data_IF_769374388786
#
_entry.id   IF_769374388786
#
_cell.length_a   1.000
_cell.length_b   1.000
_cell.length_c   1.000
_cell.angle_alpha   90.00
_cell.angle_beta   90.00
_cell.angle_gamma   90.00
#
_symmetry.space_group_name_H-M   'P 1'
#
loop_
_entity.id
_entity.type
_entity.pdbx_description
1 polymer ?
#
# COMPACT_ATOMS: atom_id res chain seq x y z
N UNK A 1 51.49 43.45 -20.95
CA UNK A 1 51.99 42.98 -21.46
C UNK A 1 52.41 41.71 -20.13
N UNK A 2 52.45 40.55 -20.49
CA UNK A 2 53.01 39.22 -19.50
C UNK A 2 52.70 39.50 -17.99
N UNK A 3 52.15 38.34 -17.18
CA UNK A 3 52.09 37.64 -17.07
C UNK A 3 52.33 36.91 -15.75
N UNK A 4 51.82 36.89 -14.73
CA UNK A 4 51.94 35.12 -14.07
C UNK A 4 52.14 35.14 -12.45
N UNK A 5 51.90 34.41 -11.52
CA UNK A 5 51.10 33.03 -11.85
C UNK A 5 49.64 32.53 -10.23
N UNK A 6 48.90 32.80 -11.09
CA UNK A 6 47.96 32.12 -9.88
C UNK A 6 48.20 30.78 -9.33
N UNK A 7 48.76 30.80 -8.02
CA UNK A 7 48.45 29.20 -7.01
C UNK A 7 47.43 29.27 -6.35
N UNK A 8 46.58 28.53 -7.28
CA UNK A 8 45.20 28.17 -6.13
C UNK A 8 45.33 26.75 -5.61
N UNK A 9 45.44 26.08 -5.12
CA UNK A 9 45.24 25.13 -4.43
C UNK A 9 43.83 24.52 -4.66
N UNK A 10 44.28 23.47 -5.45
CA UNK A 10 42.51 22.67 -5.94
C UNK A 10 42.23 21.60 -4.07
N UNK A 11 41.10 21.86 -3.91
CA UNK A 11 40.67 20.82 -2.36
C UNK A 11 40.18 19.78 -3.67
N UNK A 12 40.90 18.71 -3.54
CA UNK A 12 40.85 17.75 -4.19
C UNK A 12 38.86 17.45 -4.08
N UNK A 13 37.85 17.95 -4.40
CA UNK A 13 36.44 17.70 -4.20
C UNK A 13 36.31 16.12 -3.78
N UNK A 14 36.95 14.77 -3.22
CA UNK A 14 36.39 13.80 -2.98
C UNK A 14 34.81 13.66 -2.76
N UNK A 15 34.53 13.26 -4.04
CA UNK A 15 32.74 13.03 -4.12
C UNK A 15 32.50 11.74 -3.44
N UNK A 16 32.44 11.71 -2.06
CA UNK A 16 31.95 10.86 -1.70
C UNK A 16 30.62 10.45 -2.71
N UNK A 17 30.91 9.03 -3.21
CA UNK A 17 29.58 8.50 -4.25
C UNK A 17 28.64 7.98 -2.69
N UNK A 18 28.02 8.94 -2.30
CA UNK A 18 26.78 8.31 -1.62
C UNK A 18 25.74 7.54 -2.54
N UNK A 19 25.74 6.30 -2.36
CA UNK A 19 25.06 5.25 -3.39
C UNK A 19 23.57 5.66 -2.72
N UNK A 20 23.00 6.24 -3.26
CA UNK A 20 22.03 6.63 -2.88
C UNK A 20 21.61 5.09 -3.56
N UNK A 21 21.25 3.93 -1.74
CA UNK A 21 20.57 3.02 -2.44
C UNK A 21 19.29 3.03 -3.17
N UNK A 22 19.58 2.53 -4.46
CA UNK A 22 17.98 2.71 -4.83
C UNK A 22 16.81 2.05 -4.27
N UNK A 23 15.94 2.86 -3.71
CA UNK A 23 14.47 2.46 -2.83
C UNK A 23 14.24 1.93 -4.01
N UNK A 24 13.76 0.79 -4.31
CA UNK A 24 13.09 -0.24 -4.60
C UNK A 24 12.04 0.29 -4.98
N UNK A 25 11.37 1.61 -6.04
CA UNK A 25 10.27 1.96 -6.06
C UNK A 25 8.55 1.06 -6.16
N UNK A 26 9.00 0.14 -6.28
CA UNK A 26 8.34 -0.88 -6.62
C UNK A 26 7.47 -1.39 -5.92
N UNK A 27 5.96 -1.08 -5.78
CA UNK A 27 4.59 -1.49 -4.50
C UNK A 27 4.58 -3.17 -4.76
N UNK A 28 4.88 -3.49 -3.03
CA UNK A 28 5.18 -4.99 -2.67
C UNK A 28 3.59 -4.90 -2.39
N UNK A 29 2.97 -6.20 -2.97
CA UNK A 29 1.59 -6.46 -1.84
C UNK A 29 1.99 -7.91 -1.04
N UNK A 30 1.32 -7.24 0.15
CA UNK A 30 1.13 -8.37 1.51
C UNK A 30 0.67 -8.97 1.30
N UNK A 31 -0.93 -8.68 1.36
CA UNK A 31 -1.77 -9.72 1.10
C UNK A 31 -3.11 -9.32 0.49
N UNK A 32 -3.88 -10.27 0.15
CA UNK A 32 -5.39 -9.85 -0.38
C UNK A 32 -6.07 -10.88 0.59
N UNK A 33 -7.33 -10.00 0.15
CA UNK A 33 -8.45 -10.54 0.98
C UNK A 33 -9.61 -10.36 0.57
N UNK A 34 -10.80 -10.92 0.38
CA UNK A 34 -11.99 -11.47 -0.58
C UNK A 34 -13.21 -12.24 0.19
N UNK A 35 -14.41 -10.80 0.02
CA UNK A 35 -15.43 -11.79 0.59
C UNK A 35 -16.61 -11.98 -0.69
N UNK A 36 -17.25 -13.08 -0.94
CA UNK A 36 -18.19 -12.88 -1.80
C UNK A 36 -19.88 -12.61 -1.41
N UNK A 37 -20.27 -12.02 -1.69
CA UNK A 37 -21.84 -11.59 -1.25
C UNK A 37 -22.18 -11.38 -2.38
N UNK A 38 -23.98 -12.34 -2.18
CA UNK A 38 -24.46 -11.86 -3.53
C UNK A 38 -23.67 -11.91 -4.88
N UNK A 39 -23.95 -11.22 -5.89
CA UNK A 39 -23.45 -11.61 -7.61
C UNK A 39 -22.30 -10.68 -7.67
N UNK A 40 -21.68 -10.03 -6.15
CA UNK A 40 -20.06 -9.64 -6.09
C UNK A 40 -19.50 -10.17 -5.04
N UNK A 41 -17.86 -9.77 -5.62
CA UNK A 41 -16.80 -10.23 -4.90
C UNK A 41 -16.10 -8.96 -4.64
N UNK A 42 -16.07 -8.73 -3.17
CA UNK A 42 -15.32 -7.62 -2.46
C UNK A 42 -13.62 -7.78 -2.13
N UNK A 43 -13.21 -7.66 -2.63
CA UNK A 43 -11.46 -7.53 -2.52
C UNK A 43 -10.78 -6.50 -1.52
N UNK A 44 -9.76 -6.80 -1.10
CA UNK A 44 -8.89 -6.02 -0.33
C UNK A 44 -7.52 -6.30 -0.58
N UNK A 45 -6.64 -5.62 -1.39
CA UNK A 45 -5.05 -5.62 -1.08
C UNK A 45 -4.55 -4.93 -0.50
N UNK A 46 -3.61 -5.63 -0.14
CA UNK A 46 -2.69 -4.60 0.85
C UNK A 46 -1.36 -4.72 0.70
N UNK A 47 -0.77 -3.43 0.51
CA UNK A 47 0.80 -2.96 -0.40
C UNK A 47 1.64 -2.55 1.45
N UNK A 48 2.78 -2.93 0.88
CA UNK A 48 4.20 -2.72 1.88
C UNK A 48 3.85 -0.84 1.86
N UNK A 49 3.40 -0.08 1.26
CA UNK A 49 3.53 1.30 1.17
C UNK A 49 2.15 1.68 1.96
N UNK A 50 2.00 1.19 3.15
CA UNK A 50 0.54 1.55 3.88
C UNK A 50 -0.51 2.07 2.99
N UNK A 51 -0.91 1.33 2.02
CA UNK A 51 -2.26 1.60 0.94
C UNK A 51 -2.86 0.01 0.92
N UNK A 52 -3.92 0.41 0.81
CA UNK A 52 -5.14 -1.22 0.70
C UNK A 52 -5.67 -0.63 -1.04
N UNK A 53 -5.80 -1.12 -1.67
CA UNK A 53 -6.66 -1.51 -3.03
C UNK A 53 -8.03 -2.01 -3.09
N UNK A 54 -9.18 -1.10 -2.82
CA UNK A 54 -10.41 -2.17 -2.62
C UNK A 54 -11.18 -2.06 -4.00
N UNK A 55 -11.59 -3.17 -4.34
CA UNK A 55 -12.24 -3.46 -5.67
C UNK A 55 -13.68 -4.09 -5.63
N UNK A 56 -14.28 -3.82 -6.00
CA UNK A 56 -15.86 -4.30 -6.47
C UNK A 56 -15.69 -5.40 -7.61
N UNK A 57 -15.63 -6.17 -7.65
CA UNK A 57 -16.12 -6.83 -8.96
C UNK A 57 -17.82 -8.00 -8.95
N UNK A 58 -17.96 -8.71 -10.33
CA UNK A 58 -18.78 -9.35 -10.31
C UNK A 58 -18.30 -10.68 -9.71
N UNK A 59 -19.04 -11.68 -8.96
CA UNK A 59 -18.64 -12.96 -8.33
C UNK A 59 -17.96 -13.74 -9.63
N UNK A 60 -16.43 -14.62 -9.14
CA UNK A 60 -15.40 -15.30 -10.00
C UNK A 60 -14.74 -14.55 -10.61
N UNK A 61 -14.48 -13.04 -10.81
CA UNK A 61 -14.02 -12.35 -11.34
C UNK A 61 -12.39 -11.79 -10.34
N UNK A 62 -11.49 -12.05 -11.19
CA UNK A 62 -10.49 -11.30 -10.43
C UNK A 62 -10.14 -9.73 -10.67
N UNK A 63 -9.80 -9.37 -9.13
CA UNK A 63 -9.60 -8.07 -9.22
C UNK A 63 -8.87 -7.12 -9.90
N UNK A 64 -7.49 -7.80 -10.50
CA UNK A 64 -6.88 -6.70 -11.76
C UNK A 64 -7.32 -6.33 -12.41
N UNK A 65 -8.66 -6.90 -13.08
CA UNK A 65 -9.63 -6.20 -14.49
C UNK A 65 -10.43 -5.47 -14.18
N UNK A 66 -10.17 -4.49 -12.94
CA UNK A 66 -11.42 -3.69 -12.49
C UNK A 66 -10.59 -2.55 -12.11
N UNK A 67 -11.47 -1.50 -12.04
CA UNK A 67 -10.63 -0.08 -11.22
C UNK A 67 -11.47 -0.19 -9.81
N UNK A 68 -10.19 -0.06 -9.38
CA UNK A 68 -10.28 -0.11 -7.81
C UNK A 68 -10.06 1.83 -7.04
N UNK A 69 -10.28 1.64 -5.50
CA UNK A 69 -9.92 2.97 -4.87
C UNK A 69 -8.71 2.46 -4.00
N UNK A 70 -7.90 3.11 -4.06
CA UNK A 70 -7.27 3.36 -3.07
C UNK A 70 -7.01 4.33 -1.67
N UNK A 71 -6.83 3.42 -0.73
CA UNK A 71 -6.85 3.87 1.08
C UNK A 71 -5.91 3.60 1.51
N UNK A 72 -5.38 4.63 2.43
CA UNK A 72 -4.34 4.41 3.62
C UNK A 72 -4.82 3.49 4.61
N UNK A 73 -4.14 2.74 5.07
CA UNK A 73 -4.55 1.36 6.16
C UNK A 73 -2.76 2.04 7.14
N UNK A 74 -3.33 1.39 8.50
CA UNK A 74 -2.34 0.90 9.63
C UNK A 74 -2.83 -0.39 10.52
N UNK A 75 -2.06 -1.13 10.51
CA UNK A 75 -1.77 -2.41 11.40
C UNK A 75 -1.65 -2.44 12.50
N UNK A 76 -2.06 -2.49 13.69
CA UNK A 76 -1.00 -2.53 14.92
C UNK A 76 -1.50 -3.76 15.34
N UNK A 77 -0.66 -5.11 15.60
CA UNK A 77 -1.26 -6.68 16.19
C UNK A 77 -2.20 -7.11 14.77
N UNK A 78 -3.02 -7.22 15.88
CA UNK A 78 -4.29 -7.93 15.07
C UNK A 78 -5.18 -6.90 14.84
N UNK A 79 -4.79 -5.38 15.21
CA UNK A 79 -6.09 -4.85 14.56
C UNK A 79 -5.43 -3.99 13.58
N UNK A 80 -6.70 -3.91 12.61
CA UNK A 80 -6.86 -3.09 11.33
C UNK A 80 -7.55 -1.96 11.03
N UNK A 81 -7.39 -0.70 10.39
CA UNK A 81 -7.60 0.41 10.44
C UNK A 81 -7.62 1.00 9.14
N UNK A 82 -8.51 1.08 8.30
CA UNK A 82 -8.53 1.70 6.65
C UNK A 82 -8.95 3.46 6.87
N UNK A 83 -8.57 4.35 6.42
CA UNK A 83 -9.14 5.80 6.79
C UNK A 83 -9.84 6.32 5.37
N UNK A 84 -10.93 6.82 5.63
CA UNK A 84 -10.69 7.33 4.18
C UNK A 84 -10.18 8.69 3.42
N UNK A 85 -9.93 9.08 2.57
CA UNK A 85 -8.95 9.63 1.44
C UNK A 85 -9.72 11.21 1.40
N UNK A 86 -9.90 11.86 2.68
CA UNK A 86 -9.61 13.14 3.27
C UNK A 86 -8.97 13.51 3.52
N UNK A 87 -9.01 15.22 3.68
CA UNK A 87 -8.24 16.36 3.72
C UNK A 87 -7.80 16.25 5.76
N UNK A 88 -7.08 16.50 6.71
CA UNK A 88 -6.34 16.03 7.50
C UNK A 88 -7.39 16.74 8.59
N UNK A 89 -8.09 16.11 10.06
CA UNK A 89 -8.01 14.79 10.19
C UNK A 89 -8.04 14.06 9.43
N UNK A 90 -7.69 12.84 9.10
CA UNK A 90 -8.24 11.39 8.46
C UNK A 90 -9.27 10.52 9.11
N UNK A 91 -10.63 10.84 8.93
CA UNK A 91 -11.35 9.91 9.38
C UNK A 91 -11.74 8.71 9.42
N UNK A 92 -12.11 7.49 10.19
CA UNK A 92 -11.77 5.90 9.57
C UNK A 92 -12.83 5.80 8.94
N UNK A 93 -12.66 4.74 7.85
CA UNK A 93 -13.51 4.44 7.09
C UNK A 93 -14.00 2.82 7.42
N UNK A 94 -13.18 2.04 7.45
CA UNK A 94 -13.42 0.63 8.51
C UNK A 94 -12.23 0.48 9.56
N UNK A 95 -12.95 -0.13 10.39
CA UNK A 95 -11.62 -0.49 11.77
C UNK A 95 -12.02 -2.50 11.97
N UNK A 96 -11.22 -3.29 11.99
CA UNK A 96 -11.80 -4.21 12.39
C UNK A 96 -10.19 -5.40 13.23
N UNK A 97 -10.46 -6.43 12.74
CA UNK A 97 -9.40 -7.50 13.39
C UNK A 97 -9.16 -8.80 11.87
N UNK A 98 -7.84 -9.18 12.65
CA UNK A 98 -7.36 -9.89 11.50
C UNK A 98 -7.31 -11.83 13.02
N UNK A 99 -7.96 -12.22 12.47
CA UNK A 99 -7.72 -14.04 13.12
C UNK A 99 -7.61 -14.92 11.84
N UNK A 100 -6.41 -15.74 11.97
CA UNK A 100 -5.88 -16.67 11.26
C UNK A 100 -6.05 -16.44 10.15
N UNK A 101 -7.11 -16.71 9.08
CA UNK A 101 -7.89 -16.60 7.54
C UNK A 101 -8.78 -15.97 7.27
N UNK A 102 -9.01 -15.00 8.72
CA UNK A 102 -10.67 -14.10 8.33
C UNK A 102 -9.73 -12.80 8.67
N UNK A 103 -10.63 -11.84 8.31
CA UNK A 103 -10.42 -10.41 8.43
C UNK A 103 -12.12 -9.85 8.79
N UNK A 104 -12.31 -9.59 9.68
CA UNK A 104 -13.62 -8.87 9.88
C UNK A 104 -13.50 -7.32 9.80
N UNK A 105 -14.17 -6.35 9.23
CA UNK A 105 -14.18 -4.94 9.12
C UNK A 105 -15.74 -4.37 9.00
N UNK A 106 -15.56 -3.24 10.04
CA UNK A 106 -17.02 -2.59 10.34
C UNK A 106 -16.75 -1.25 10.35
N UNK A 107 -17.66 -0.63 9.24
CA UNK A 107 -17.88 0.84 9.23
C UNK A 107 -19.18 0.98 9.95
N UNK A 108 -19.60 2.37 9.21
CA UNK A 108 -20.80 3.23 9.81
C UNK A 108 -22.03 2.37 8.97
N UNK A 109 -21.62 1.98 7.70
CA UNK A 109 -22.88 1.54 6.78
C UNK A 109 -22.54 0.12 6.50
N UNK A 110 -21.58 -0.79 6.65
CA UNK A 110 -21.15 -1.87 6.18
C UNK A 110 -20.19 -2.63 7.06
N UNK A 111 -19.59 -4.13 6.62
CA UNK A 111 -19.57 -4.52 7.41
C UNK A 111 -18.78 -6.05 6.45
N UNK A 112 -17.51 -6.38 7.03
CA UNK A 112 -17.37 -7.13 5.89
C UNK A 112 -16.48 -8.56 6.69
N UNK A 113 -16.58 -9.65 6.37
CA UNK A 113 -16.40 -10.91 6.90
C UNK A 113 -15.04 -11.52 5.37
N UNK A 114 -13.81 -10.94 5.07
CA UNK A 114 -13.34 -11.21 4.62
C UNK A 114 -12.04 -12.55 4.83
N UNK A 115 -12.18 -13.55 3.60
CA UNK A 115 -11.33 -14.48 3.77
C UNK A 115 -9.82 -14.13 2.91
N UNK A 116 -8.72 -14.83 3.89
CA UNK A 116 -7.50 -14.58 3.42
C UNK A 116 -7.56 -15.46 1.87
N UNK A 117 -7.15 -14.43 0.53
CA UNK A 117 -7.01 -14.85 -0.63
C UNK A 117 -5.36 -15.45 -0.84
N UNK A 118 -5.34 -16.58 -1.50
CA UNK A 118 -3.57 -17.42 -1.50
C UNK A 118 -3.80 -16.96 -3.38
N UNK A 119 -2.97 -16.28 -3.80
CA UNK A 119 -2.99 -16.23 -5.30
C UNK A 119 -1.89 -17.50 -5.37
N UNK A 120 -2.31 -18.66 -5.68
CA UNK A 120 -1.37 -20.30 -6.90
C UNK A 120 -1.06 -19.40 -7.65
N UNK A 121 0.09 -19.96 -7.36
CA UNK A 121 1.10 -19.46 -9.35
C UNK A 121 0.51 -21.03 -9.72
N UNK A 122 0.17 -20.90 -10.81
CA UNK A 122 -0.35 -22.17 -12.02
C UNK A 122 1.08 -22.18 -12.82
#
# INVERSE_FOLDING_TARGET
MKKLFWLLIIPLLMFASCSKGEDDNTTKVLSIWKQDAGDKSYWFQFTDKNTVLYTATDKGNKPYNYLGETFEYKQVDNTITIYKNSPAPKAIWLSGSISDNTMNLSGDSQTFELTKYIVLYD
#
